data_IF_277606217595
#
_entry.id   IF_277606217595
#
_cell.length_a   1.000
_cell.length_b   1.000
_cell.length_c   1.000
_cell.angle_alpha   90.00
_cell.angle_beta   90.00
_cell.angle_gamma   90.00
#
_symmetry.space_group_name_H-M   'P 1'
#
loop_
_entity.id
_entity.type
_entity.pdbx_description
1 polymer ?
#
# COMPACT_ATOMS: atom_id res chain seq x y z
N UNK A 1 20.47 -13.45 26.52
CA UNK A 1 20.11 -13.98 25.13
C UNK A 1 20.50 -13.00 24.73
N UNK A 2 21.03 -13.09 23.57
CA UNK A 2 20.86 -11.52 22.12
C UNK A 2 19.77 -12.44 21.41
N UNK A 3 18.53 -11.48 21.07
CA UNK A 3 17.74 -11.61 20.28
C UNK A 3 18.17 -11.10 19.14
N UNK A 4 18.52 -12.20 18.46
CA UNK A 4 19.23 -12.58 17.22
C UNK A 4 18.40 -11.61 16.21
N UNK A 5 18.49 -10.73 15.66
CA UNK A 5 17.90 -9.90 14.58
C UNK A 5 17.17 -11.11 13.17
N UNK A 6 15.90 -11.45 13.64
CA UNK A 6 15.54 -12.40 12.69
C UNK A 6 15.02 -11.62 11.55
N UNK A 7 16.24 -12.14 10.38
CA UNK A 7 15.93 -11.60 8.78
C UNK A 7 14.51 -12.43 8.28
N UNK A 8 14.07 -11.15 7.61
CA UNK A 8 12.55 -11.56 7.38
C UNK A 8 13.07 -11.93 5.98
N UNK A 9 11.98 -12.99 5.90
CA UNK A 9 12.04 -13.96 4.71
C UNK A 9 10.88 -13.54 3.55
N UNK A 10 11.41 -13.91 2.46
CA UNK A 10 10.06 -13.35 1.48
C UNK A 10 8.38 -13.98 1.91
N UNK A 11 8.17 -14.86 2.47
CA UNK A 11 7.16 -15.53 2.66
C UNK A 11 6.78 -14.52 3.90
N UNK A 12 7.56 -14.22 4.73
CA UNK A 12 7.00 -13.46 6.05
C UNK A 12 6.34 -12.11 5.42
N UNK A 13 7.40 -11.39 4.58
CA UNK A 13 6.63 -10.57 4.30
C UNK A 13 5.65 -10.77 3.29
N UNK A 14 4.99 -11.59 2.36
CA UNK A 14 4.35 -11.82 1.67
C UNK A 14 3.13 -11.73 2.39
N UNK A 15 3.15 -12.51 3.48
CA UNK A 15 1.99 -12.80 4.66
C UNK A 15 1.61 -11.25 5.60
N UNK A 16 2.52 -10.86 5.97
CA UNK A 16 2.31 -9.41 6.84
C UNK A 16 1.76 -8.46 5.52
N UNK A 17 2.11 -8.15 4.25
CA UNK A 17 1.80 -7.13 3.24
C UNK A 17 0.17 -7.50 2.92
N UNK A 18 0.22 -9.45 2.89
CA UNK A 18 -1.07 -9.91 2.79
C UNK A 18 -1.93 -9.04 4.18
N UNK A 19 -1.91 -9.50 4.89
CA UNK A 19 -2.22 -8.84 6.32
C UNK A 19 -2.74 -7.14 5.92
N UNK A 20 -2.18 -6.43 5.70
CA UNK A 20 -2.11 -5.29 5.44
C UNK A 20 -2.74 -4.74 4.73
N UNK A 21 -3.28 -5.23 3.43
CA UNK A 21 -4.14 -4.88 2.43
C UNK A 21 -5.68 -5.50 2.62
N UNK A 22 -5.84 -6.57 3.67
CA UNK A 22 -7.09 -7.29 4.26
C UNK A 22 -7.60 -6.09 4.99
N UNK A 23 -6.88 -5.71 6.13
CA UNK A 23 -7.20 -4.67 6.77
C UNK A 23 -7.50 -2.95 6.40
N UNK A 24 -6.91 -2.62 4.90
CA UNK A 24 -7.63 -2.00 3.63
C UNK A 24 -8.70 -2.05 3.50
N UNK A 25 -8.94 -3.31 2.84
CA UNK A 25 -9.83 -3.95 1.92
C UNK A 25 -11.18 -3.78 3.53
N UNK A 26 -11.23 -4.15 4.27
CA UNK A 26 -12.08 -3.82 5.95
C UNK A 26 -12.44 -2.68 6.02
N UNK A 27 -11.34 -1.57 5.85
CA UNK A 27 -11.84 -0.38 6.05
C UNK A 27 -12.69 0.21 5.21
N UNK A 28 -12.12 -0.03 4.07
CA UNK A 28 -13.16 1.04 2.64
C UNK A 28 -14.69 -0.36 3.12
N UNK A 29 -14.52 -0.95 3.16
CA UNK A 29 -15.86 -1.95 3.56
C UNK A 29 -16.99 -1.61 4.79
N UNK A 30 -16.05 -1.31 5.69
CA UNK A 30 -16.91 -1.45 7.33
C UNK A 30 -16.38 0.12 7.58
N UNK A 31 -15.64 0.65 7.51
CA UNK A 31 -15.19 1.52 8.23
C UNK A 31 -15.41 3.21 7.09
N UNK A 32 -15.40 3.21 6.03
CA UNK A 32 -15.43 4.50 5.53
C UNK A 32 -16.26 5.27 5.54
N UNK A 33 -17.11 4.71 5.62
CA UNK A 33 -18.81 5.15 5.17
C UNK A 33 -18.96 6.14 6.66
N UNK A 34 -18.64 5.63 7.63
CA UNK A 34 -18.68 6.88 9.02
C UNK A 34 -17.29 7.65 9.23
N UNK A 35 -16.58 7.36 8.29
CA UNK A 35 -14.94 8.49 8.10
C UNK A 35 -15.39 9.71 7.34
N UNK A 36 -15.82 9.57 6.35
CA UNK A 36 -16.58 10.05 5.00
C UNK A 36 -17.21 11.65 5.36
N UNK A 37 -17.66 11.32 6.58
CA UNK A 37 -18.49 12.57 7.83
C UNK A 37 -17.45 13.70 8.09
N UNK A 38 -16.46 12.97 8.30
CA UNK A 38 -15.26 13.40 8.68
C UNK A 38 -13.56 13.29 7.96
N UNK A 39 -13.99 14.55 7.10
CA UNK A 39 -12.71 14.59 5.66
C UNK A 39 -11.65 14.51 6.16
N UNK A 40 -11.32 15.49 7.55
CA UNK A 40 -9.44 15.49 7.89
C UNK A 40 -9.46 14.66 8.56
N UNK A 41 -9.98 13.53 9.03
CA UNK A 41 -9.85 12.56 9.70
C UNK A 41 -9.67 11.40 9.00
N UNK A 42 -10.31 11.02 7.96
CA UNK A 42 -10.39 10.39 6.58
C UNK A 42 -9.10 10.81 5.86
N UNK A 43 -8.57 11.64 5.81
CA UNK A 43 -7.40 12.11 4.93
C UNK A 43 -5.94 11.51 5.84
N UNK A 44 -5.89 12.00 7.18
CA UNK A 44 -4.91 11.06 8.33
C UNK A 44 -5.13 9.65 8.21
N UNK A 45 -6.24 9.11 7.92
CA UNK A 45 -6.27 7.22 7.75
C UNK A 45 -5.64 6.92 7.04
N UNK A 46 -6.20 7.95 5.36
CA UNK A 46 -5.24 7.77 3.94
C UNK A 46 -3.91 7.82 3.98
N UNK A 47 -3.13 8.98 4.22
CA UNK A 47 -1.98 9.07 4.54
C UNK A 47 -1.50 7.99 5.55
N UNK A 48 -1.47 7.53 6.57
CA UNK A 48 -1.24 6.86 7.61
C UNK A 48 -1.25 4.97 6.84
N UNK A 49 -2.08 5.03 6.16
CA UNK A 49 -1.81 3.27 5.38
C UNK A 49 -1.22 3.50 4.28
N UNK A 50 -1.32 4.65 3.38
CA UNK A 50 -0.34 5.12 2.26
C UNK A 50 1.56 4.70 2.88
N UNK A 51 1.15 5.25 4.19
CA UNK A 51 2.74 5.37 4.56
C UNK A 51 3.32 3.76 4.81
N UNK A 52 2.63 3.16 5.98
CA UNK A 52 2.82 1.29 6.42
C UNK A 52 2.89 1.06 5.01
N UNK A 53 2.31 1.14 4.20
CA UNK A 53 2.49 0.35 2.67
C UNK A 53 4.28 0.64 2.04
N UNK A 54 4.75 1.98 2.05
CA UNK A 54 5.78 2.31 1.50
C UNK A 54 7.13 1.03 2.05
N UNK A 55 6.36 1.10 3.91
CA UNK A 55 7.49 0.43 4.33
C UNK A 55 7.34 -1.00 4.12
N UNK A 56 6.67 -1.43 3.30
CA UNK A 56 6.42 -2.73 2.72
C UNK A 56 7.54 -2.76 1.43
N UNK A 57 7.33 -1.65 1.05
CA UNK A 57 7.85 -1.53 -0.78
C UNK A 57 9.49 -1.74 -0.49
N UNK A 58 9.93 -0.53 0.72
CA UNK A 58 11.48 -0.47 1.43
C UNK A 58 11.66 -1.83 1.84
N UNK A 59 11.33 -2.90 2.24
CA UNK A 59 11.93 -4.09 3.11
C UNK A 59 11.70 -5.12 1.92
N UNK A 60 11.03 -5.16 0.79
CA UNK A 60 10.93 -6.17 -0.07
C UNK A 60 12.28 -5.84 -1.11
N UNK A 61 12.69 -4.58 -1.70
CA UNK A 61 13.63 -4.42 -2.22
C UNK A 61 15.29 -5.22 -1.37
N UNK A 62 14.96 -5.46 -0.23
CA UNK A 62 15.95 -6.07 0.99
C UNK A 62 15.46 -7.46 0.84
N UNK A 63 15.12 -8.04 0.64
CA UNK A 63 14.49 -9.52 1.05
C UNK A 63 15.59 -10.36 -0.16
N UNK A 64 15.74 -11.25 0.63
CA UNK A 64 17.13 -12.38 -0.33
C UNK A 64 16.35 -13.41 -1.03
N UNK A 65 16.41 -13.48 -2.19
CA UNK A 65 15.27 -14.89 -3.69
C UNK A 65 16.08 -15.69 -2.96
N UNK A 66 17.89 -15.70 -2.45
CA UNK A 66 18.43 -16.80 -3.20
C UNK A 66 18.18 -17.93 -2.32
N UNK A 67 17.80 -17.69 -1.03
CA UNK A 67 17.74 -18.51 -0.01
C UNK A 67 16.16 -18.99 -0.10
N UNK A 68 15.62 -19.04 -1.10
CA UNK A 68 13.97 -19.52 -2.05
C UNK A 68 13.78 -20.74 -2.11
N UNK A 69 13.71 -21.83 -1.45
CA UNK A 69 13.23 -23.18 -2.10
C UNK A 69 12.59 -23.41 -3.01
N UNK A 70 12.79 -23.84 -3.96
CA UNK A 70 12.43 -24.28 -5.86
C UNK A 70 10.94 -24.85 -5.39
N UNK A 71 10.60 -25.37 -4.42
CA UNK A 71 9.54 -26.01 -4.23
C UNK A 71 8.27 -24.90 -3.69
N UNK A 72 8.89 -23.64 -3.51
CA UNK A 72 7.76 -22.50 -2.97
C UNK A 72 8.06 -21.91 -4.20
N UNK A 73 8.92 -21.46 -5.19
CA UNK A 73 9.27 -20.96 -5.73
C UNK A 73 7.55 -20.18 -6.86
N UNK A 74 6.60 -21.39 -6.82
CA UNK A 74 5.94 -21.18 -7.96
C UNK A 74 4.40 -20.27 -6.77
N UNK A 75 4.43 -21.01 -5.47
CA UNK A 75 3.58 -20.38 -4.80
C UNK A 75 3.70 -18.75 -4.45
N UNK A 76 5.45 -18.21 -4.33
CA UNK A 76 6.06 -16.97 -3.86
C UNK A 76 5.59 -16.22 -5.23
N UNK A 77 5.52 -16.89 -6.55
CA UNK A 77 5.13 -15.75 -7.72
C UNK A 77 3.72 -15.58 -7.99
N UNK A 78 2.81 -16.58 -7.68
CA UNK A 78 1.35 -16.73 -7.62
C UNK A 78 0.98 -15.58 -6.32
N UNK A 79 1.30 -15.73 -5.50
CA UNK A 79 1.06 -14.92 -4.67
C UNK A 79 1.55 -13.23 -4.81
N UNK A 80 2.49 -13.14 -5.01
CA UNK A 80 2.91 -11.82 -5.37
C UNK A 80 2.20 -10.93 -6.80
N UNK A 81 1.76 -11.85 -7.65
CA UNK A 81 0.82 -11.08 -8.42
C UNK A 81 -0.25 -10.95 -8.33
N UNK A 82 -0.79 -11.47 -7.18
CA UNK A 82 -1.71 -11.39 -6.14
C UNK A 82 -1.90 -10.42 -5.58
N UNK A 83 -0.68 -9.84 -4.79
CA UNK A 83 -0.86 -8.88 -4.01
C UNK A 83 -0.67 -7.55 -5.02
N UNK A 84 0.07 -7.74 -5.67
CA UNK A 84 -0.04 -6.41 -6.91
C UNK A 84 -1.08 -6.45 -7.51
N UNK A 85 -2.05 -7.23 -7.81
CA UNK A 85 -3.56 -6.68 -8.47
C UNK A 85 -4.02 -6.33 -7.51
N UNK A 86 -3.99 -6.01 -6.33
CA UNK A 86 -4.89 -6.01 -5.00
C UNK A 86 -4.14 -4.78 -4.73
N UNK A 87 -2.95 -4.38 -4.73
CA UNK A 87 -2.43 -2.79 -4.30
C UNK A 87 -2.71 -2.10 -5.47
N UNK A 88 -2.80 -2.67 -6.73
CA UNK A 88 -2.96 -2.00 -7.96
C UNK A 88 -5.10 -1.39 -7.70
N UNK A 89 -5.18 -2.35 -6.90
CA UNK A 89 -7.46 -1.57 -7.09
C UNK A 89 -6.95 -0.88 -5.54
N UNK A 90 -6.39 -1.05 -4.64
CA UNK A 90 -5.99 -0.53 -3.49
C UNK A 90 -5.72 0.98 -3.76
N UNK A 91 -4.51 1.38 -4.43
CA UNK A 91 -4.32 2.82 -4.61
C UNK A 91 -5.21 3.43 -5.27
N UNK A 92 -5.80 2.27 -6.93
CA UNK A 92 -7.20 3.34 -8.02
C UNK A 92 -8.26 3.93 -6.66
N UNK A 93 -8.74 3.06 -5.42
CA UNK A 93 -9.53 3.34 -4.79
C UNK A 93 -9.73 4.38 -4.21
N UNK A 94 -7.94 4.74 -3.17
CA UNK A 94 -7.52 5.59 -2.40
C UNK A 94 -7.81 7.07 -3.52
N UNK A 95 -7.05 6.48 -4.89
CA UNK A 95 -6.55 7.95 -5.57
C UNK A 95 -8.51 8.80 -5.52
N UNK A 96 -9.82 7.97 -6.28
CA UNK A 96 -10.91 8.26 -6.65
C UNK A 96 -11.27 8.89 -5.27
N UNK A 97 -11.11 8.26 -3.48
CA UNK A 97 -11.65 9.17 -2.85
C UNK A 97 -10.83 9.96 -2.91
N UNK A 98 -9.42 10.50 -2.98
CA UNK A 98 -8.86 11.72 -3.06
C UNK A 98 -9.39 12.69 -3.60
N UNK A 99 -10.05 12.72 -5.21
CA UNK A 99 -10.21 13.29 -5.74
C UNK A 99 -11.62 13.89 -5.01
N UNK A 100 -12.66 12.78 -5.18
CA UNK A 100 -14.05 13.38 -4.43
C UNK A 100 -14.09 13.79 -3.40
N UNK A 101 -12.95 13.96 -2.69
CA UNK A 101 -12.92 14.38 -1.01
C UNK A 101 -12.28 15.79 -1.62
N UNK A 102 -11.20 16.12 -2.41
CA UNK A 102 -10.96 16.67 -3.48
C UNK A 102 -11.94 18.04 -3.67
N UNK A 103 -12.90 17.74 -4.68
CA UNK A 103 -13.74 18.40 -5.64
C UNK A 103 -14.79 18.56 -4.08
N UNK A 104 -14.97 17.99 -3.02
CA UNK A 104 -16.52 18.25 -2.23
C UNK A 104 -16.54 19.20 -1.31
N UNK A 105 -14.81 19.20 -0.94
CA UNK A 105 -14.46 19.59 0.24
C UNK A 105 -13.31 20.72 0.50
N UNK A 106 -12.89 21.35 -0.95
CA UNK A 106 -12.04 22.10 -1.00
C UNK A 106 -12.08 22.57 -2.10
N UNK A 107 -13.35 22.68 -2.48
CA UNK A 107 -14.07 23.88 -3.95
C UNK A 107 -13.56 25.05 -4.02
N UNK A 108 -12.38 25.67 -4.52
CA UNK A 108 -12.31 27.00 -5.51
C UNK A 108 -11.48 28.03 -4.51
N UNK A 109 -10.94 27.35 -3.43
CA UNK A 109 -10.37 28.73 -2.38
C UNK A 109 -8.88 28.14 -3.04
N UNK A 110 -8.19 28.91 -4.01
CA UNK A 110 -6.53 28.77 -4.03
C UNK A 110 -6.44 27.93 -5.02
N UNK A 111 -5.30 28.41 -6.42
CA UNK A 111 -4.53 27.24 -6.83
C UNK A 111 -3.70 26.68 -6.24
N UNK A 112 -4.26 25.74 -5.54
CA UNK A 112 -3.46 24.29 -5.42
C UNK A 112 -2.77 23.77 -6.80
N UNK A 113 -1.98 24.54 -7.01
CA UNK A 113 -1.26 24.02 -8.03
C UNK A 113 -1.48 22.27 -8.47
N UNK A 114 -1.71 22.21 -10.06
CA UNK A 114 -1.59 21.05 -10.36
C UNK A 114 0.05 19.99 -10.48
N UNK A 115 0.46 20.41 -9.06
CA UNK A 115 1.06 19.51 -8.36
C UNK A 115 0.36 18.70 -7.74
N UNK A 116 -0.19 18.01 -8.55
CA UNK A 116 -0.60 16.48 -8.16
C UNK A 116 0.02 16.23 -6.87
N UNK A 117 -0.46 15.59 -5.93
CA UNK A 117 -0.24 15.01 -4.83
C UNK A 117 0.53 14.05 -5.43
N UNK A 118 1.65 14.02 -5.73
CA UNK A 118 2.77 12.98 -6.18
C UNK A 118 3.28 12.03 -4.83
N UNK A 119 2.04 11.48 -4.16
CA UNK A 119 2.48 10.23 -3.70
C UNK A 119 3.63 10.41 -4.62
N UNK A 120 4.71 10.36 -4.01
CA UNK A 120 6.04 9.40 -4.53
C UNK A 120 5.58 8.11 -4.55
N UNK A 121 4.87 7.66 -5.35
CA UNK A 121 4.80 6.06 -5.75
C UNK A 121 6.07 6.13 -7.07
N UNK A 122 7.09 5.00 -6.49
CA UNK A 122 8.29 5.41 -6.91
C UNK A 122 7.86 5.25 -8.61
N UNK A 123 8.12 6.06 -9.39
CA UNK A 123 7.82 6.31 -11.32
C UNK A 123 9.52 5.65 -11.79
N UNK A 124 9.36 4.18 -11.36
CA UNK A 124 10.25 3.28 -11.70
C UNK A 124 9.97 2.10 -12.22
N UNK A 125 9.39 1.44 -13.52
CA UNK A 125 8.74 0.53 -13.95
C UNK A 125 10.17 -0.88 -12.98
N UNK A 126 8.83 -1.32 -12.35
CA UNK A 126 9.47 -2.24 -11.85
C UNK A 126 10.17 -3.37 -13.18
N UNK A 127 11.25 -2.94 -13.63
CA UNK A 127 11.56 -4.20 -14.57
C UNK A 127 12.42 -5.29 -13.90
N UNK A 128 11.87 -6.47 -13.84
CA UNK A 128 11.80 -7.69 -13.39
C UNK A 128 13.06 -7.88 -14.53
N UNK A 129 14.53 -7.79 -13.43
CA UNK A 129 15.52 -8.27 -14.51
C UNK A 129 15.83 -10.02 -14.18
#
# INVERSE_FOLDING_TARGET
MEERDKILTIKEWIESFWALQEEDIRFFREEFRGKIKQPKELLEELKERMRRRQVFYKLFKHLSWRDLPKEEWTWVCDKLDEILARENLITETINKILDVVGEIFFGEEEGLSKSTFKLDLPDKKIIFH
#
